data_IF_609836412741
#
_entry.id   IF_609836412741
#
_cell.length_a   1.000
_cell.length_b   1.000
_cell.length_c   1.000
_cell.angle_alpha   90.00
_cell.angle_beta   90.00
_cell.angle_gamma   90.00
#
_symmetry.space_group_name_H-M   'P 1'
#
loop_
_entity.id
_entity.type
_entity.pdbx_description
1 polymer ?
#
# COMPACT_ATOMS: atom_id res chain seq x y z
N UNK A 1 2.33 20.60 -3.04
CA UNK A 1 3.62 19.80 -2.34
C UNK A 1 3.69 18.53 -3.31
N UNK A 2 3.28 18.50 -4.55
CA UNK A 2 3.55 17.69 -5.50
C UNK A 2 4.84 17.95 -6.52
N UNK A 3 6.14 17.12 -6.68
CA UNK A 3 7.54 17.07 -6.59
C UNK A 3 8.52 16.69 -5.87
N UNK A 4 8.27 15.86 -5.23
CA UNK A 4 9.86 14.96 -5.29
C UNK A 4 9.51 13.57 -6.29
N UNK A 5 10.82 13.48 -6.93
CA UNK A 5 10.87 12.44 -7.88
C UNK A 5 10.27 11.39 -7.64
N UNK A 6 9.89 10.69 -8.65
CA UNK A 6 9.28 9.23 -8.09
C UNK A 6 10.61 8.32 -7.28
N UNK A 7 11.63 8.55 -8.28
CA UNK A 7 12.96 7.85 -7.34
C UNK A 7 13.00 8.07 -6.09
N UNK A 8 12.73 9.34 -5.33
CA UNK A 8 13.06 9.50 -4.07
C UNK A 8 11.97 8.85 -2.83
N UNK A 9 10.72 9.44 -3.48
CA UNK A 9 9.35 8.61 -2.89
C UNK A 9 9.83 6.92 -2.97
N UNK A 10 10.25 6.61 -3.92
CA UNK A 10 11.04 4.53 -3.80
C UNK A 10 11.90 4.55 -2.96
N UNK A 11 13.06 5.55 -2.92
CA UNK A 11 14.04 5.37 -2.12
C UNK A 11 13.48 5.20 -0.30
N UNK A 12 12.53 6.41 0.13
CA UNK A 12 11.28 6.35 1.11
C UNK A 12 10.98 4.83 1.37
N UNK A 13 10.15 4.60 0.17
CA UNK A 13 9.64 3.40 0.86
C UNK A 13 10.26 2.34 0.42
N UNK A 14 11.47 2.09 -0.22
CA UNK A 14 11.78 0.67 0.51
C UNK A 14 12.48 0.81 1.57
N UNK A 15 12.32 1.63 2.35
CA UNK A 15 12.79 1.73 3.75
C UNK A 15 11.15 1.32 4.47
N UNK A 16 10.11 1.14 3.99
CA UNK A 16 8.93 1.19 4.38
C UNK A 16 8.52 -0.52 4.43
N UNK A 17 7.90 -1.12 5.32
CA UNK A 17 7.43 -2.69 5.44
C UNK A 17 6.09 -2.98 4.50
N UNK A 18 5.60 -1.77 4.62
CA UNK A 18 4.70 -2.66 3.04
C UNK A 18 4.56 -0.90 2.59
N UNK A 19 4.13 -1.21 0.93
CA UNK A 19 4.31 -0.25 0.19
C UNK A 19 2.75 -0.29 -0.20
N UNK A 20 1.92 0.58 -0.26
CA UNK A 20 0.50 1.19 -0.87
C UNK A 20 0.50 1.66 -1.65
N UNK A 21 0.30 0.73 -3.50
CA UNK A 21 0.18 1.57 -4.83
C UNK A 21 -1.53 1.46 -4.70
N UNK A 22 -1.60 2.79 -5.26
CA UNK A 22 -2.90 3.34 -5.55
C UNK A 22 -3.20 3.65 -6.96
N UNK A 23 -3.08 2.40 -8.20
CA UNK A 23 -3.56 2.90 -9.38
C UNK A 23 -5.64 3.23 -9.83
N UNK A 24 -5.21 4.32 -10.87
CA UNK A 24 -6.62 4.70 -11.50
C UNK A 24 -7.41 3.54 -11.17
N UNK A 25 -7.47 2.39 -11.71
CA UNK A 25 -7.79 1.14 -11.79
C UNK A 25 -8.53 0.64 -10.43
N UNK A 26 -7.25 0.50 -9.36
CA UNK A 26 -7.49 0.05 -8.23
C UNK A 26 -8.80 1.18 -7.48
N UNK A 27 -8.32 2.47 -6.98
CA UNK A 27 -9.33 3.07 -7.42
C UNK A 27 -10.42 3.10 -7.97
N UNK A 28 -11.10 3.02 -9.00
CA UNK A 28 -12.34 2.84 -9.36
C UNK A 28 -13.18 1.89 -9.16
N UNK A 29 -12.34 0.37 -8.39
CA UNK A 29 -12.57 -0.78 -7.67
C UNK A 29 -12.92 -0.11 -6.27
N UNK A 30 -12.44 0.76 -5.91
CA UNK A 30 -12.71 1.16 -4.29
C UNK A 30 -12.21 0.32 -3.39
N UNK A 31 -10.45 -0.16 -4.17
CA UNK A 31 -9.51 -1.17 -3.33
C UNK A 31 -8.26 -0.56 -3.64
N UNK A 32 -7.02 -0.73 -3.24
CA UNK A 32 -5.56 -0.40 -3.19
C UNK A 32 -5.09 -1.57 -2.93
N UNK A 33 -3.46 -1.84 -3.32
CA UNK A 33 -2.79 -2.75 -3.59
C UNK A 33 -1.64 -2.28 -2.47
N UNK A 34 -1.60 -3.47 -1.60
CA UNK A 34 -0.64 -3.43 -0.42
C UNK A 34 0.46 -4.54 -0.87
N UNK A 35 1.88 -4.15 -0.67
CA UNK A 35 2.77 -4.79 -1.43
C UNK A 35 3.66 -4.79 0.27
N UNK A 36 4.04 -6.15 0.50
CA UNK A 36 5.16 -6.44 1.51
C UNK A 36 6.37 -6.04 1.10
N UNK A 37 7.53 -5.53 1.11
CA UNK A 37 8.35 -5.13 0.58
C UNK A 37 9.72 -6.42 1.33
N UNK A 38 9.11 -7.20 2.39
CA UNK A 38 10.04 -8.08 3.18
C UNK A 38 9.95 -9.50 3.23
N UNK A 39 8.53 -9.23 2.95
CA UNK A 39 8.14 -10.81 2.29
C UNK A 39 8.17 -10.99 0.88
N UNK A 40 7.80 -9.72 -0.10
CA UNK A 40 7.46 -10.12 -0.98
C UNK A 40 5.63 -10.22 -1.54
N UNK A 41 5.07 -10.52 -0.63
CA UNK A 41 3.68 -10.21 -0.89
C UNK A 41 3.06 -9.67 -1.29
N UNK A 42 2.22 -9.72 -2.30
CA UNK A 42 1.41 -8.63 -2.78
C UNK A 42 -0.08 -9.17 -2.36
N UNK A 43 -0.92 -8.04 -1.77
CA UNK A 43 -2.40 -8.46 -1.66
C UNK A 43 -2.99 -7.40 -1.78
N UNK A 44 -4.53 -7.34 -2.47
CA UNK A 44 -5.62 -6.47 -3.10
C UNK A 44 -6.75 -6.06 -1.78
N UNK A 45 -6.06 -4.87 -0.75
CA UNK A 45 -7.59 -4.77 -0.12
C UNK A 45 -8.60 -3.54 -0.42
N UNK A 46 -9.98 -3.94 -0.19
CA UNK A 46 -10.53 -2.88 -0.04
C UNK A 46 -10.41 -1.44 0.55
N UNK A 47 -10.81 -0.11 0.03
CA UNK A 47 -10.53 1.18 0.57
C UNK A 47 -11.21 1.47 1.34
N UNK A 48 -12.84 0.93 1.63
CA UNK A 48 -13.51 0.26 2.66
C UNK A 48 -13.16 0.55 3.77
N UNK A 49 -12.40 -1.47 3.69
CA UNK A 49 -11.83 -1.87 4.98
C UNK A 49 -10.59 -1.10 5.23
N UNK A 50 -9.48 -0.72 4.24
CA UNK A 50 -8.50 0.19 4.76
C UNK A 50 -8.63 1.28 5.64
N UNK A 51 -10.30 2.00 5.23
CA UNK A 51 -11.14 3.27 5.99
C UNK A 51 -11.35 3.08 7.58
N UNK A 52 -11.74 1.84 7.54
CA UNK A 52 -12.45 1.32 8.65
C UNK A 52 -11.33 0.87 9.81
N UNK A 53 -10.38 -0.18 9.09
CA UNK A 53 -9.54 -0.37 10.09
C UNK A 53 -7.91 -0.82 9.46
N UNK A 54 -7.20 0.38 8.93
CA UNK A 54 -5.85 0.53 8.34
C UNK A 54 -4.81 -0.57 9.29
N UNK A 55 -5.06 -0.59 10.25
CA UNK A 55 -4.44 -1.00 11.68
C UNK A 55 -4.54 -2.66 10.97
N UNK A 56 -5.25 -3.20 11.25
CA UNK A 56 -5.85 -4.94 10.93
C UNK A 56 -5.41 -5.07 9.28
N UNK A 57 -5.72 -4.35 8.69
CA UNK A 57 -5.20 -3.97 7.05
C UNK A 57 -3.73 -4.18 6.77
N UNK A 58 -3.15 -3.19 7.74
CA UNK A 58 -1.37 -2.80 7.44
C UNK A 58 -0.70 -4.07 8.35
N UNK A 59 -1.23 -4.15 9.27
CA UNK A 59 -0.58 -5.15 10.36
C UNK A 59 -1.08 -6.55 9.89
N UNK A 60 -0.15 -6.99 8.88
CA UNK A 60 -0.30 -8.29 8.63
C UNK A 60 0.35 -9.43 9.41
N UNK A 61 -0.33 -9.61 10.95
CA UNK A 61 -0.34 -10.61 11.40
C UNK A 61 -1.15 -11.59 11.11
N UNK A 62 -0.99 -12.22 10.24
CA UNK A 62 -1.72 -13.42 10.34
C UNK A 62 -1.24 -14.50 9.09
N UNK A 63 0.10 -14.80 8.75
CA UNK A 63 0.66 -15.22 8.32
C UNK A 63 2.00 -16.48 9.15
#
# INVERSE_FOLDING_TARGET
MAGRNLKKQMDIANNARFTIIVGPQELEQGNVMVKDMKSGTEGTISLEKLTDDPKSVLNLEML
#
